data_IF_658519663468
#
_entry.id   IF_658519663468
#
_cell.length_a   1.000
_cell.length_b   1.000
_cell.length_c   1.000
_cell.angle_alpha   90.00
_cell.angle_beta   90.00
_cell.angle_gamma   90.00
#
_symmetry.space_group_name_H-M   'P 1'
#
loop_
_entity.id
_entity.type
_entity.pdbx_description
1 polymer ?
#
# COMPACT_ATOMS: atom_id res chain seq x y z
N UNK A 1 20.49 18.18 1.28
CA UNK A 1 21.12 16.71 1.84
C UNK A 1 21.04 15.96 1.19
N UNK A 2 22.00 14.69 0.87
CA UNK A 2 22.17 13.99 0.22
C UNK A 2 21.58 12.47 0.78
N UNK A 3 20.33 11.38 0.41
CA UNK A 3 19.57 10.73 1.14
C UNK A 3 19.66 9.34 0.18
N UNK A 4 19.47 8.42 1.27
CA UNK A 4 19.85 7.01 -0.04
C UNK A 4 18.40 6.50 0.65
N UNK A 5 17.72 6.04 0.25
CA UNK A 5 16.16 5.34 0.41
C UNK A 5 16.60 3.80 0.00
N UNK A 6 16.09 2.74 0.86
CA UNK A 6 15.91 1.47 0.94
C UNK A 6 15.19 0.40 1.06
N UNK A 7 14.91 -0.47 0.96
CA UNK A 7 13.64 -1.34 1.74
C UNK A 7 12.85 -1.33 0.78
N UNK A 8 12.51 -1.06 -0.09
CA UNK A 8 11.27 -1.19 -1.63
C UNK A 8 11.81 -2.01 -2.52
N UNK A 9 10.96 -2.82 -2.92
CA UNK A 9 11.60 -3.13 -4.46
C UNK A 9 11.98 -2.86 -5.47
N UNK A 10 10.99 -2.03 -6.23
CA UNK A 10 11.62 -1.27 -7.14
C UNK A 10 10.65 0.23 -7.52
N UNK A 11 11.47 1.50 -8.02
CA UNK A 11 10.54 2.83 -8.06
C UNK A 11 11.46 3.19 -9.00
N UNK A 12 10.01 3.65 -10.55
CA UNK A 12 8.50 3.61 -9.95
C UNK A 12 8.04 2.50 -9.73
N UNK A 13 7.48 1.85 -9.03
CA UNK A 13 6.03 0.81 -9.44
C UNK A 13 5.28 1.01 -8.26
N UNK A 14 4.09 0.15 -8.62
CA UNK A 14 2.86 -0.30 -8.05
C UNK A 14 2.49 -1.33 -7.65
N UNK A 15 3.74 -1.85 -7.24
CA UNK A 15 3.90 -3.60 -6.60
C UNK A 15 3.38 -3.55 -5.19
N UNK A 16 3.31 -2.61 -4.87
CA UNK A 16 2.78 -2.68 -3.09
C UNK A 16 3.00 -0.88 -2.61
N UNK A 17 2.34 -0.79 -1.60
CA UNK A 17 2.01 0.51 -1.05
C UNK A 17 3.55 0.92 -0.49
N UNK A 18 4.49 0.07 -0.16
CA UNK A 18 5.95 0.86 0.15
C UNK A 18 6.21 1.25 -1.12
N UNK A 19 6.29 0.49 -2.24
CA UNK A 19 6.57 1.49 -3.47
C UNK A 19 6.16 2.44 -4.17
N UNK A 20 4.76 2.78 -3.59
CA UNK A 20 3.94 4.12 -4.14
C UNK A 20 4.57 5.05 -2.92
N UNK A 21 4.81 4.74 -1.66
CA UNK A 21 5.01 5.71 -0.63
C UNK A 21 6.96 6.01 -1.09
N UNK A 22 7.60 5.44 -1.38
CA UNK A 22 8.96 5.98 -1.57
C UNK A 22 8.78 6.47 -2.68
N UNK A 23 7.96 6.26 -4.06
CA UNK A 23 8.24 6.72 -5.29
C UNK A 23 7.62 8.34 -4.86
N UNK A 24 6.37 8.59 -4.12
CA UNK A 24 6.34 9.95 -3.99
C UNK A 24 7.03 10.96 -2.77
N UNK A 25 7.63 10.06 -2.23
CA UNK A 25 8.61 10.99 -0.83
C UNK A 25 9.44 11.64 -1.82
N UNK A 26 10.04 9.99 -2.48
CA UNK A 26 11.78 10.39 -3.21
C UNK A 26 11.45 11.49 -4.63
N UNK A 27 10.37 11.48 -4.92
CA UNK A 27 10.12 12.45 -6.17
C UNK A 27 9.70 13.90 -5.50
N UNK A 28 9.34 14.09 -4.40
CA UNK A 28 8.91 15.42 -3.64
C UNK A 28 10.55 16.21 -3.05
N UNK A 29 11.29 15.26 -2.78
CA UNK A 29 12.25 15.48 -1.91
C UNK A 29 13.66 15.82 -2.81
N UNK A 30 13.56 15.52 -3.91
CA UNK A 30 14.02 16.02 -5.48
C UNK A 30 13.79 17.36 -5.91
N UNK A 31 12.58 17.12 -6.02
CA UNK A 31 12.02 18.66 -6.18
C UNK A 31 12.15 19.71 -5.37
N UNK A 32 12.44 19.54 -4.00
CA UNK A 32 12.67 20.48 -3.60
C UNK A 32 14.16 20.76 -3.11
N UNK A 33 15.36 20.47 -3.68
CA UNK A 33 16.56 19.94 -3.77
C UNK A 33 17.57 19.47 -3.30
N UNK A 34 16.42 18.80 -2.64
CA UNK A 34 17.27 17.33 -2.12
C UNK A 34 18.07 16.28 -3.47
N UNK A 35 19.18 15.65 -3.05
CA UNK A 35 19.64 14.61 -3.87
C UNK A 35 19.30 13.09 -3.07
N UNK A 36 18.66 12.73 -4.11
CA UNK A 36 18.04 11.49 -3.33
C UNK A 36 18.72 10.21 -4.37
N UNK A 37 18.81 9.50 -3.65
CA UNK A 37 19.22 8.14 -3.95
C UNK A 37 18.20 6.53 -3.97
N UNK A 38 17.48 5.92 -4.76
CA UNK A 38 16.64 4.81 -4.11
C UNK A 38 17.67 3.77 -4.97
N UNK A 39 17.49 2.44 -3.60
CA UNK A 39 17.89 1.32 -4.10
C UNK A 39 17.50 0.35 -4.44
N UNK A 40 16.88 -0.03 -5.25
CA UNK A 40 15.64 -1.00 -6.36
C UNK A 40 16.34 -2.02 -6.31
N UNK A 41 15.79 -3.26 -5.73
CA UNK A 41 16.16 -4.88 -5.75
C UNK A 41 16.48 -5.26 -7.75
N UNK A 42 17.03 -5.90 -7.88
CA UNK A 42 17.53 -7.00 -9.13
C UNK A 42 16.76 -7.90 -9.25
N UNK A 43 15.80 -8.14 -10.39
CA UNK A 43 14.67 -8.75 -10.27
C UNK A 43 13.77 -8.64 -11.51
N UNK A 44 12.52 -9.89 -11.18
CA UNK A 44 11.18 -9.64 -12.00
C UNK A 44 10.21 -8.83 -11.15
N UNK A 45 9.53 -8.80 -11.66
CA UNK A 45 8.10 -7.44 -10.99
C UNK A 45 7.15 -9.15 -10.26
N UNK A 46 6.50 -8.83 -9.23
CA UNK A 46 6.02 -9.48 -8.68
C UNK A 46 4.45 -9.91 -9.18
N UNK A 47 4.07 -9.08 -10.01
CA UNK A 47 2.78 -9.67 -10.64
C UNK A 47 3.08 -9.83 -12.23
N UNK A 48 4.49 -10.51 -12.79
CA UNK A 48 4.56 -10.96 -14.32
C UNK A 48 5.88 -10.22 -15.07
N UNK A 49 6.44 -11.01 -15.60
CA UNK A 49 7.56 -10.46 -16.41
C UNK A 49 7.41 -9.21 -17.23
N UNK A 50 5.92 -9.47 -18.09
CA UNK A 50 5.69 -8.62 -18.60
C UNK A 50 4.93 -7.07 -17.84
N UNK A 51 5.19 -6.92 -16.72
CA UNK A 51 5.31 -5.75 -15.90
C UNK A 51 6.90 -5.06 -15.67
N UNK A 52 7.68 -6.05 -16.23
CA UNK A 52 8.95 -5.48 -16.38
C UNK A 52 9.43 -4.12 -16.98
N UNK A 53 9.65 -3.47 -16.39
CA UNK A 53 10.05 -2.35 -17.13
C UNK A 53 11.61 -2.07 -17.36
N UNK A 54 11.89 -1.42 -18.57
CA UNK A 54 13.20 -0.78 -18.14
C UNK A 54 14.02 -0.19 -17.07
N UNK A 55 15.26 -1.10 -17.04
CA UNK A 55 15.87 -0.38 -16.24
C UNK A 55 16.59 1.42 -16.21
N UNK A 56 15.82 1.96 -15.33
CA UNK A 56 16.02 3.72 -15.62
C UNK A 56 17.34 4.08 -14.08
N UNK A 57 18.14 5.39 -14.95
CA UNK A 57 19.00 5.96 -13.91
C UNK A 57 18.87 6.82 -12.77
N UNK A 58 17.39 7.27 -13.34
CA UNK A 58 17.11 8.73 -12.91
C UNK A 58 15.21 8.06 -13.35
N UNK A 59 14.64 8.63 -12.16
CA UNK A 59 13.15 9.05 -12.04
C UNK A 59 12.83 10.45 -11.46
N UNK A 60 12.17 11.40 -11.81
CA UNK A 60 11.66 12.61 -11.31
C UNK A 60 12.71 13.33 -10.68
N UNK A 61 14.23 13.21 -11.03
CA UNK A 61 14.83 13.85 -10.15
C UNK A 61 16.00 12.55 -9.60
N UNK A 62 15.22 11.07 -9.31
CA UNK A 62 15.44 10.65 -8.01
C UNK A 62 16.72 9.51 -8.93
N UNK A 63 17.91 9.27 -8.09
CA UNK A 63 18.97 8.49 -8.91
C UNK A 63 18.74 7.13 -8.35
N UNK A 64 18.36 6.18 -9.56
CA UNK A 64 18.19 4.67 -9.37
C UNK A 64 19.49 3.96 -9.06
N UNK A 65 19.71 3.71 -8.10
CA UNK A 65 20.13 2.34 -8.40
C UNK A 65 20.02 0.69 -8.21
N UNK A 66 20.24 -0.34 -8.53
CA UNK A 66 20.25 -1.49 -8.76
C UNK A 66 21.05 -2.35 -7.65
N UNK A 67 20.99 -3.16 -6.81
CA UNK A 67 21.63 -3.61 -5.82
C UNK A 67 21.37 -5.38 -6.34
N UNK A 68 22.30 -6.22 -6.08
CA UNK A 68 22.34 -7.91 -6.00
C UNK A 68 21.54 -8.32 -5.16
N UNK A 69 20.52 -9.07 -6.01
CA UNK A 69 19.36 -9.65 -5.36
C UNK A 69 19.40 -11.23 -5.43
N UNK A 70 19.68 -11.91 -4.32
CA UNK A 70 19.53 -13.44 -5.03
C UNK A 70 18.02 -13.78 -4.54
N UNK A 71 17.64 -14.38 -5.51
CA UNK A 71 16.02 -15.16 -5.93
C UNK A 71 15.92 -16.36 -4.83
N UNK A 72 14.86 -16.30 -4.46
CA UNK A 72 14.09 -16.54 -3.73
C UNK A 72 13.43 -16.66 -2.04
N UNK A 73 12.63 -17.10 -1.80
CA UNK A 73 11.75 -16.90 -1.04
C UNK A 73 12.41 -16.06 0.66
N UNK A 74 12.14 -15.12 0.70
CA UNK A 74 12.96 -14.31 2.02
C UNK A 74 13.99 -14.10 1.20
N UNK A 75 15.25 -14.45 0.90
CA UNK A 75 16.55 -13.71 0.72
C UNK A 75 17.04 -13.06 -0.41
N UNK A 76 15.64 -12.63 -1.10
CA UNK A 76 15.82 -11.34 -1.91
C UNK A 76 15.40 -10.43 -1.34
N UNK A 77 14.56 -10.18 -0.13
CA UNK A 77 14.24 -9.26 0.59
C UNK A 77 15.44 -9.13 1.59
N UNK A 78 16.35 -9.96 2.08
CA UNK A 78 17.43 -9.74 2.83
C UNK A 78 18.76 -9.79 2.09
N UNK A 79 18.87 -10.25 1.15
CA UNK A 79 20.56 -10.11 0.21
C UNK A 79 20.06 -8.41 -0.54
N UNK A 80 19.13 -7.99 -0.70
CA UNK A 80 18.87 -6.59 -1.37
C UNK A 80 18.94 -5.82 -0.14
N UNK A 81 18.10 -5.82 0.81
CA UNK A 81 18.39 -4.67 1.89
C UNK A 81 19.88 -4.62 2.72
N UNK A 82 20.62 -5.73 2.72
CA UNK A 82 22.33 -5.98 3.01
C UNK A 82 22.89 -4.74 2.05
N UNK A 83 22.79 -5.66 0.52
CA UNK A 83 23.81 -4.76 -0.12
C UNK A 83 23.31 -3.27 -0.26
N UNK A 84 22.05 -3.01 -0.21
CA UNK A 84 21.57 -1.03 -0.01
C UNK A 84 21.86 -0.92 0.73
N UNK A 85 21.95 -1.72 2.12
CA UNK A 85 22.43 -0.53 3.69
C UNK A 85 23.77 -0.68 3.78
N UNK A 86 24.95 -1.57 3.12
CA UNK A 86 26.01 -1.30 2.63
C UNK A 86 26.56 -0.12 1.88
N UNK A 87 25.94 -0.05 0.90
CA UNK A 87 25.74 0.97 0.18
C UNK A 87 25.62 2.14 0.35
N UNK A 88 24.67 2.45 1.64
CA UNK A 88 24.43 3.71 2.36
C UNK A 88 25.60 3.90 3.33
N UNK A 89 25.53 2.90 4.27
CA UNK A 89 27.19 2.79 4.68
C UNK A 89 28.71 3.41 4.12
N UNK A 90 28.99 3.34 3.04
CA UNK A 90 29.99 3.30 2.50
C UNK A 90 29.87 4.56 1.72
N UNK A 91 28.84 5.16 1.26
CA UNK A 91 28.91 6.33 0.35
C UNK A 91 28.72 7.82 0.97
N UNK A 92 28.72 8.76 0.38
CA UNK A 92 28.51 10.12 0.87
C UNK A 92 26.80 10.36 1.08
N UNK A 93 26.32 9.54 1.98
CA UNK A 93 24.64 10.09 2.28
C UNK A 93 25.07 10.79 3.41
N UNK A 94 23.88 12.00 4.26
CA UNK A 94 23.72 12.94 5.16
C UNK A 94 22.77 11.47 6.27
N UNK A 95 21.59 11.29 5.57
CA UNK A 95 20.60 10.63 5.78
C UNK A 95 20.60 8.93 4.90
N UNK A 96 19.90 7.48 5.77
CA UNK A 96 19.93 6.80 5.12
C UNK A 96 18.42 6.72 5.99
N UNK A 97 17.12 6.49 4.64
CA UNK A 97 16.13 6.04 5.43
C UNK A 97 15.61 4.32 4.86
N UNK A 98 15.28 3.53 5.72
CA UNK A 98 14.68 2.24 5.55
C UNK A 98 13.33 2.39 5.65
N UNK A 99 12.46 1.85 4.71
CA UNK A 99 11.17 1.44 4.96
C UNK A 99 11.32 0.08 4.71
N UNK A 100 10.36 -0.58 5.76
CA UNK A 100 9.52 -1.72 6.70
C UNK A 100 10.41 -2.28 7.70
N UNK A 101 9.70 -3.11 8.36
CA UNK A 101 10.35 -3.68 8.91
C UNK A 101 11.46 -4.98 9.04
N UNK A 102 11.28 -5.91 8.02
CA UNK A 102 12.45 -6.56 7.81
C UNK A 102 13.34 -6.04 7.65
N UNK A 103 13.49 -4.71 6.34
CA UNK A 103 14.96 -4.10 5.86
C UNK A 103 15.65 -3.59 6.92
N UNK A 104 14.76 -3.12 8.01
CA UNK A 104 15.14 -2.97 9.53
C UNK A 104 16.15 -3.57 10.11
N UNK A 105 16.36 -4.30 10.09
CA UNK A 105 17.30 -5.46 10.22
C UNK A 105 18.38 -5.02 10.29
N UNK A 106 19.03 -4.51 8.86
CA UNK A 106 20.30 -3.57 7.96
C UNK A 106 20.33 -2.20 8.90
N UNK A 107 19.65 -1.74 10.12
CA UNK A 107 19.93 0.00 10.52
C UNK A 107 21.04 -0.08 11.34
N UNK A 108 21.74 -1.49 11.67
CA UNK A 108 22.78 -0.94 12.72
C UNK A 108 24.14 -0.76 11.85
N UNK A 109 24.00 -1.31 10.14
CA UNK A 109 25.39 -1.15 9.01
C UNK A 109 25.75 0.30 9.29
N UNK A 110 24.69 0.69 8.38
CA UNK A 110 24.62 2.57 8.20
C UNK A 110 24.98 3.50 9.70
N UNK A 111 24.47 2.93 10.63
CA UNK A 111 24.75 3.01 12.40
C UNK A 111 26.33 3.54 12.61
N UNK A 112 27.01 2.31 11.93
CA UNK A 112 28.25 1.65 12.18
C UNK A 112 28.94 2.96 11.64
N UNK A 113 29.04 3.74 10.20
CA UNK A 113 29.52 4.48 9.86
C UNK A 113 29.40 5.90 10.09
N UNK A 114 28.64 5.81 10.89
CA UNK A 114 27.89 7.92 11.68
C UNK A 114 26.83 7.98 10.66
N UNK A 115 26.44 7.52 10.02
CA UNK A 115 24.90 7.64 9.22
C UNK A 115 23.70 8.11 10.07
N UNK A 116 23.21 9.23 9.36
CA UNK A 116 21.78 9.56 10.29
C UNK A 116 20.87 8.10 9.69
N UNK A 117 20.54 7.49 10.59
CA UNK A 117 19.20 6.59 10.26
C UNK A 117 17.75 6.66 10.62
N UNK A 118 16.87 7.07 9.57
CA UNK A 118 15.10 6.91 9.67
C UNK A 118 15.02 5.60 9.05
N UNK A 119 13.66 5.29 10.07
CA UNK A 119 13.02 3.75 9.40
C UNK A 119 11.36 4.38 9.49
N UNK A 120 10.99 4.20 8.30
CA UNK A 120 9.48 4.15 8.45
C UNK A 120 8.85 2.71 8.18
N UNK A 121 7.92 2.58 8.98
CA UNK A 121 6.79 1.16 9.59
C UNK A 121 5.76 1.75 8.42
N UNK A 122 5.45 0.86 7.82
CA UNK A 122 4.56 0.32 6.92
C UNK A 122 3.03 0.04 6.72
N UNK A 123 3.23 -0.87 8.77
CA UNK A 123 2.30 -1.26 9.35
C UNK A 123 3.33 -2.15 9.98
N UNK A 124 2.39 -3.50 10.93
CA UNK A 124 3.23 -5.09 11.42
C UNK A 124 3.15 -5.94 10.73
N UNK A 125 4.13 -5.89 10.16
CA UNK A 125 3.97 -7.12 8.99
C UNK A 125 4.04 -8.81 9.68
N UNK A 126 4.67 -8.55 10.99
CA UNK A 126 4.33 -10.35 12.05
C UNK A 126 2.76 -10.39 11.75
N UNK A 127 1.78 -9.57 12.08
CA UNK A 127 0.78 -9.38 11.56
C UNK A 127 0.02 -10.32 10.49
N UNK A 128 0.36 -10.29 9.61
CA UNK A 128 0.18 -10.74 8.03
C UNK A 128 0.49 -11.72 8.25
N UNK A 129 -0.48 -13.02 7.72
CA UNK A 129 -0.41 -14.36 7.48
C UNK A 129 0.79 -15.18 7.10
N UNK A 130 1.42 -14.70 5.91
CA UNK A 130 2.70 -14.68 5.45
C UNK A 130 3.77 -14.78 6.16
N UNK A 131 3.89 -14.17 7.54
CA UNK A 131 4.52 -14.33 8.79
C UNK A 131 4.51 -14.28 9.93
N UNK A 132 3.33 -15.48 10.24
CA UNK A 132 2.45 -15.37 11.32
C UNK A 132 3.05 -16.74 11.68
N UNK A 133 4.03 -17.02 11.25
CA UNK A 133 4.92 -18.60 12.08
C UNK A 133 6.26 -18.26 11.08
N UNK A 134 6.72 -18.90 12.16
CA UNK A 134 8.03 -19.77 11.80
C UNK A 134 9.37 -18.66 11.65
N UNK A 135 10.56 -18.64 10.99
CA UNK A 135 11.70 -17.96 10.59
C UNK A 135 11.71 -16.25 10.45
N UNK A 136 10.57 -16.25 9.42
CA UNK A 136 10.20 -14.92 9.25
C UNK A 136 9.77 -14.27 10.12
N UNK A 137 8.88 -14.43 11.09
CA UNK A 137 8.34 -13.94 12.52
C UNK A 137 9.27 -13.44 13.14
N UNK A 138 10.20 -14.14 13.20
CA UNK A 138 11.48 -14.09 14.19
C UNK A 138 12.41 -13.11 13.33
N UNK A 139 12.75 -13.05 12.11
CA UNK A 139 13.04 -12.07 11.36
C UNK A 139 12.54 -10.60 11.41
N UNK A 140 11.42 -10.30 11.35
CA UNK A 140 10.98 -9.20 11.29
C UNK A 140 10.91 -8.41 12.98
N UNK A 141 10.66 -9.78 13.86
CA UNK A 141 10.61 -8.79 15.02
C UNK A 141 12.27 -8.71 15.36
N UNK A 142 13.00 -9.03 14.61
CA UNK A 142 14.71 -8.65 15.06
C UNK A 142 15.14 -7.90 14.08
N UNK A 143 14.39 -7.19 13.20
CA UNK A 143 13.98 -5.83 12.40
C UNK A 143 13.33 -5.15 13.38
N UNK A 144 12.60 -4.99 14.00
CA UNK A 144 11.89 -4.34 15.02
C UNK A 144 12.91 -3.57 16.03
N UNK A 145 13.79 -4.95 17.08
CA UNK A 145 14.59 -4.44 17.75
C UNK A 145 15.59 -3.69 17.17
N UNK A 146 16.19 -4.39 15.95
CA UNK A 146 17.49 -3.26 15.51
C UNK A 146 16.99 -1.60 15.61
N UNK A 147 15.65 -1.77 14.78
CA UNK A 147 15.27 -0.12 14.24
C UNK A 147 15.08 0.65 15.84
N UNK A 148 14.64 -0.23 16.52
CA UNK A 148 14.55 0.47 18.01
C UNK A 148 16.00 0.71 18.73
N UNK A 149 16.71 0.24 18.52
CA UNK A 149 18.65 0.48 19.00
C UNK A 149 19.43 1.25 18.35
N UNK A 150 18.99 0.87 16.94
CA UNK A 150 20.12 1.68 15.70
C UNK A 150 19.31 3.19 15.12
N UNK A 151 17.89 3.32 15.09
CA UNK A 151 17.54 4.30 14.14
C UNK A 151 17.56 6.03 15.37
N UNK A 152 17.76 6.74 14.32
CA UNK A 152 17.96 8.10 15.21
C UNK A 152 16.32 8.15 15.29
N UNK A 153 15.16 8.26 14.47
CA UNK A 153 14.15 8.32 14.09
C UNK A 153 13.13 7.09 13.94
N UNK A 154 12.19 6.51 14.22
CA UNK A 154 11.22 5.88 13.36
C UNK A 154 9.90 6.75 13.21
N UNK A 155 9.12 6.47 12.43
CA UNK A 155 7.77 6.86 11.55
C UNK A 155 7.18 5.63 11.49
N UNK A 156 6.08 6.29 12.03
CA UNK A 156 4.34 5.15 11.80
C UNK A 156 3.94 6.19 11.20
N UNK A 157 2.61 5.29 10.51
CA UNK A 157 1.00 5.89 10.04
C UNK A 157 0.53 6.02 10.60
N UNK A 158 -0.15 5.47 11.61
CA UNK A 158 -0.76 5.39 12.64
C UNK A 158 -1.12 5.55 13.93
N UNK A 159 -1.58 6.20 14.64
CA UNK A 159 -1.17 5.97 16.43
C UNK A 159 -1.47 4.61 17.09
N UNK A 160 -1.91 3.90 16.38
CA UNK A 160 -2.08 2.46 16.91
C UNK A 160 -0.39 1.96 16.98
N UNK A 161 -0.19 1.82 15.93
CA UNK A 161 1.30 1.32 15.38
C UNK A 161 2.39 2.16 16.80
N UNK A 162 2.12 3.69 17.19
CA UNK A 162 2.97 4.55 17.60
C UNK A 162 2.88 4.25 19.05
N UNK A 163 2.00 3.83 19.46
CA UNK A 163 1.01 2.82 20.81
C UNK A 163 1.78 1.75 20.91
N UNK A 164 1.72 0.91 20.15
CA UNK A 164 2.33 -0.24 20.01
C UNK A 164 4.33 -0.07 20.45
N UNK A 165 4.92 0.66 19.70
CA UNK A 165 6.00 0.95 19.78
C UNK A 165 6.30 1.48 21.30
N UNK A 166 5.51 2.58 21.54
CA UNK A 166 5.59 2.66 23.04
C UNK A 166 5.46 2.02 24.07
N UNK A 167 4.26 0.98 23.98
CA UNK A 167 4.14 -0.14 25.55
C UNK A 167 4.79 -1.08 24.48
N UNK A 168 5.20 -1.62 24.19
CA UNK A 168 6.35 -3.10 23.81
C UNK A 168 7.89 -2.51 24.23
N UNK A 169 8.38 -1.31 23.19
CA UNK A 169 9.89 -1.37 23.52
C UNK A 169 9.93 0.20 23.94
N UNK A 170 9.07 1.24 24.75
CA UNK A 170 9.64 2.49 25.31
C UNK A 170 10.23 3.29 24.60
N UNK A 171 9.73 2.97 23.12
CA UNK A 171 10.32 4.05 21.84
C UNK A 171 9.48 5.07 21.35
N UNK A 172 9.59 5.65 21.73
CA UNK A 172 9.16 7.16 20.84
C UNK A 172 9.55 7.12 19.16
N UNK A 173 8.22 7.39 18.30
CA UNK A 173 7.75 7.35 17.17
C UNK A 173 7.28 8.65 16.78
N UNK A 174 7.34 8.83 15.51
CA UNK A 174 6.81 9.94 14.52
C UNK A 174 5.97 9.50 14.14
N UNK A 175 3.99 10.19 14.32
CA UNK A 175 3.03 9.42 13.26
C UNK A 175 3.32 10.64 11.91
N UNK A 176 3.80 10.14 11.12
CA UNK A 176 3.27 10.70 9.42
C UNK A 176 2.43 9.90 8.45
N UNK A 177 1.49 10.16 8.47
CA UNK A 177 0.50 9.58 7.34
C UNK A 177 1.11 9.95 5.90
N UNK A 178 0.95 8.58 5.61
CA UNK A 178 0.56 8.53 3.70
C UNK A 178 -0.19 9.60 3.32
N UNK A 179 -0.04 10.21 1.88
CA UNK A 179 -0.89 11.76 1.31
C UNK A 179 -1.38 10.85 0.15
N UNK A 180 -2.18 11.82 -0.40
CA UNK A 180 -2.77 11.57 -1.48
C UNK A 180 -3.18 12.49 -2.29
N UNK A 181 -3.06 12.33 -3.60
CA UNK A 181 -3.48 13.57 -4.62
C UNK A 181 -5.22 13.57 -4.94
N UNK A 182 -5.48 14.80 -5.63
CA UNK A 182 -6.67 14.80 -6.02
C UNK A 182 -6.32 14.78 -7.51
N UNK A 183 -6.89 13.42 -8.33
CA UNK A 183 -7.03 12.47 -9.38
C UNK A 183 -7.64 13.62 -10.34
N UNK A 184 -7.05 13.19 -11.54
CA UNK A 184 -7.80 13.83 -13.18
C UNK A 184 -8.64 12.65 -13.04
N UNK A 185 -10.22 12.86 -13.25
CA UNK A 185 -10.73 11.62 -13.23
C UNK A 185 -11.38 11.29 -14.83
N UNK A 186 -11.08 9.97 -15.28
CA UNK A 186 -11.37 9.75 -16.57
C UNK A 186 -12.71 9.14 -17.06
N UNK A 187 -12.84 9.26 -17.96
CA UNK A 187 -14.13 8.52 -18.70
C UNK A 187 -13.50 6.81 -18.88
N UNK A 188 -14.43 6.33 -18.87
CA UNK A 188 -14.52 4.62 -19.05
C UNK A 188 -14.01 4.75 -20.32
N UNK A 189 -13.12 4.48 -21.44
CA UNK A 189 -12.54 4.30 -22.24
C UNK A 189 -11.94 2.64 -22.57
N UNK A 190 -10.77 2.14 -22.00
CA UNK A 190 -10.10 1.22 -21.84
C UNK A 190 -10.88 0.12 -21.08
N UNK A 191 -11.68 0.50 -20.39
CA UNK A 191 -12.04 -0.57 -19.21
C UNK A 191 -13.44 -1.08 -19.89
N UNK A 192 -14.48 -0.54 -20.73
CA UNK A 192 -15.12 -0.90 -21.68
C UNK A 192 -14.44 -1.79 -22.29
N UNK A 193 -13.44 -1.39 -23.31
CA UNK A 193 -12.98 -2.10 -24.38
C UNK A 193 -12.56 -3.97 -23.79
N UNK A 194 -11.66 -3.57 -23.03
CA UNK A 194 -11.44 -4.55 -22.39
C UNK A 194 -12.04 -5.46 -21.39
N UNK A 195 -12.55 -5.29 -20.23
CA UNK A 195 -13.21 -5.71 -19.56
C UNK A 195 -15.25 -6.03 -19.47
N UNK A 196 -15.58 -5.04 -20.66
CA UNK A 196 -17.00 -5.12 -20.91
C UNK A 196 -17.60 -3.86 -19.87
N UNK A 197 -17.03 -3.23 -19.08
CA UNK A 197 -17.35 -2.42 -17.92
C UNK A 197 -18.37 -0.91 -18.49
N UNK A 198 -19.68 -0.98 -18.97
CA UNK A 198 -20.25 -0.22 -19.25
C UNK A 198 -21.59 0.16 -18.50
N UNK A 199 -21.59 -0.71 -17.47
CA UNK A 199 -22.23 -0.45 -16.74
C UNK A 199 -22.21 -0.24 -15.11
N UNK A 200 -22.97 0.34 -14.02
CA UNK A 200 -21.97 0.84 -12.54
C UNK A 200 -21.63 -0.49 -11.72
N UNK A 201 -20.71 -0.54 -11.53
CA UNK A 201 -19.89 -1.43 -10.48
C UNK A 201 -19.36 -1.45 -9.06
N UNK A 202 -18.87 -2.54 -8.64
CA UNK A 202 -18.36 -2.20 -7.20
C UNK A 202 -16.86 -2.49 -7.55
N UNK A 203 -15.79 -1.63 -7.03
CA UNK A 203 -14.81 -2.08 -7.08
C UNK A 203 -14.02 -2.63 -5.86
N UNK A 204 -13.00 -3.37 -5.61
CA UNK A 204 -12.31 -3.95 -5.12
C UNK A 204 -10.83 -3.79 -5.83
N UNK A 205 -9.33 -3.32 -4.78
CA UNK A 205 -8.52 -3.12 -5.13
C UNK A 205 -7.26 -3.14 -4.68
N UNK A 206 -6.70 -4.37 -4.55
CA UNK A 206 -5.90 -4.45 -3.15
C UNK A 206 -5.15 -6.07 -4.36
N UNK A 207 -3.65 -6.29 -3.84
CA UNK A 207 -2.86 -7.34 -3.61
C UNK A 207 -4.01 -8.40 -3.15
N UNK A 208 -4.20 -9.98 -3.97
CA UNK A 208 -5.12 -10.66 -3.35
C UNK A 208 -4.37 -11.69 -3.03
N UNK A 209 -4.34 -11.65 -1.49
CA UNK A 209 -3.59 -12.20 -0.39
C UNK A 209 -4.82 -12.17 0.57
N UNK A 210 -4.96 -13.34 1.80
CA UNK A 210 -5.40 -14.03 2.30
C UNK A 210 -6.26 -12.34 3.65
N UNK A 211 -5.04 -11.81 3.97
CA UNK A 211 -5.38 -10.76 4.66
C UNK A 211 -6.54 -9.73 4.30
N UNK A 212 -6.61 -9.94 2.94
CA UNK A 212 -7.31 -8.30 1.82
C UNK A 212 -8.48 -9.10 1.65
N UNK A 213 -9.30 -10.16 2.57
CA UNK A 213 -10.40 -10.79 2.85
C UNK A 213 -11.33 -10.85 1.67
N UNK A 214 -10.80 -10.71 -0.29
CA UNK A 214 -11.45 -11.07 -1.33
C UNK A 214 -12.58 -11.82 -0.72
N UNK A 215 -12.17 -12.79 -0.72
CA UNK A 215 -13.08 -14.07 -0.78
C UNK A 215 -14.39 -13.82 0.21
N UNK A 216 -14.07 -12.94 1.62
CA UNK A 216 -15.47 -12.49 2.26
C UNK A 216 -16.45 -11.76 1.14
N UNK A 217 -15.62 -11.29 0.30
CA UNK A 217 -16.46 -10.09 -0.26
C UNK A 217 -17.20 -10.90 -1.41
N UNK A 218 -16.73 -11.78 -1.88
CA UNK A 218 -17.52 -12.47 -3.18
C UNK A 218 -18.08 -13.35 -2.42
N UNK A 219 -17.97 -14.06 -1.06
CA UNK A 219 -19.25 -14.69 -0.19
C UNK A 219 -20.20 -13.52 -0.14
N UNK A 220 -20.28 -12.43 0.19
CA UNK A 220 -21.07 -11.51 0.79
C UNK A 220 -21.88 -10.73 -0.64
N UNK A 221 -21.33 -10.65 -1.70
CA UNK A 221 -21.34 -9.97 -3.23
C UNK A 221 -22.51 -11.22 -3.45
N UNK A 222 -22.24 -12.28 -3.48
CA UNK A 222 -22.99 -13.49 -4.30
C UNK A 222 -24.46 -13.41 -3.68
N UNK A 223 -24.27 -12.93 -2.22
CA UNK A 223 -26.24 -13.00 -2.07
C UNK A 223 -27.03 -11.50 -2.10
N UNK A 224 -26.05 -10.70 -2.55
CA UNK A 224 -26.69 -9.19 -3.11
C UNK A 224 -27.58 -8.87 -4.42
N UNK A 225 -28.72 -8.24 -3.81
CA UNK A 225 -29.38 -8.49 -5.35
C UNK A 225 -29.45 -7.36 -6.04
N UNK A 226 -28.47 -7.44 -7.24
CA UNK A 226 -28.34 -6.55 -8.09
C UNK A 226 -27.45 -6.55 -9.19
N UNK A 227 -27.90 -5.93 -10.29
CA UNK A 227 -27.09 -5.57 -11.98
C UNK A 227 -25.88 -5.40 -12.09
N UNK A 228 -25.37 -4.82 -10.97
CA UNK A 228 -23.96 -4.17 -10.57
C UNK A 228 -22.77 -5.05 -10.35
N UNK A 229 -22.27 -5.08 -11.91
CA UNK A 229 -20.75 -6.13 -10.83
C UNK A 229 -19.68 -5.89 -10.28
N UNK A 230 -19.22 -6.94 -9.87
CA UNK A 230 -17.98 -6.45 -8.64
C UNK A 230 -17.41 -7.00 -9.55
N UNK A 231 -16.43 -6.27 -9.47
CA UNK A 231 -14.75 -5.87 -9.76
C UNK A 231 -13.44 -6.05 -8.92
N UNK A 232 -12.65 -6.82 -9.53
CA UNK A 232 -11.75 -7.60 -8.73
C UNK A 232 -10.33 -7.04 -9.35
N UNK A 233 -9.78 -5.71 -8.64
CA UNK A 233 -8.61 -5.78 -9.62
C UNK A 233 -7.12 -5.63 -8.33
N UNK A 234 -6.10 -6.69 -9.20
CA UNK A 234 -5.26 -7.08 -8.57
C UNK A 234 -4.65 -8.45 -8.95
N UNK A 235 -3.11 -8.25 -8.40
CA UNK A 235 -2.36 -9.76 -8.83
C UNK A 235 -2.26 -10.11 -7.96
N UNK A 236 -1.99 -11.65 -7.84
CA UNK A 236 -1.24 -12.47 -6.89
C UNK A 236 0.34 -11.85 -6.18
N UNK A 237 0.42 -12.15 -5.26
CA UNK A 237 1.91 -11.79 -4.58
C UNK A 237 2.38 -13.28 -3.64
N UNK A 238 2.89 -14.30 -4.20
CA UNK A 238 3.30 -15.39 -3.92
C UNK A 238 1.88 -16.12 -3.28
N UNK A 239 0.80 -15.83 -3.92
CA UNK A 239 -0.35 -16.36 -3.07
C UNK A 239 -0.85 -17.52 -4.35
N UNK A 240 -1.09 -17.95 -5.67
CA UNK A 240 -1.09 -18.09 -6.67
C UNK A 240 -2.54 -19.41 -5.85
N UNK A 241 -2.12 -20.44 -4.64
CA UNK A 241 -3.29 -20.94 -4.18
C UNK A 241 -4.77 -20.38 -3.27
N UNK A 242 -4.35 -18.58 -2.86
CA UNK A 242 -5.81 -17.95 -2.75
C UNK A 242 -6.29 -17.18 -3.80
N UNK A 243 -5.43 -17.05 -5.13
CA UNK A 243 -5.95 -16.88 -6.34
C UNK A 243 -7.05 -17.74 -6.82
N UNK A 244 -6.63 -18.80 -7.09
CA UNK A 244 -7.42 -20.20 -7.55
C UNK A 244 -8.21 -20.06 -6.81
N UNK A 245 -8.37 -20.34 -5.49
CA UNK A 245 -9.93 -20.09 -4.14
C UNK A 245 -10.86 -19.44 -4.52
N UNK A 246 -10.35 -18.28 -4.66
CA UNK A 246 -11.35 -16.31 -4.77
C UNK A 246 -11.73 -16.98 -6.56
N UNK A 247 -11.28 -17.55 -7.88
CA UNK A 247 -11.92 -17.27 -8.63
C UNK A 247 -12.26 -19.04 -8.96
N UNK A 248 -12.60 -19.98 -7.54
CA UNK A 248 -13.54 -21.16 -7.85
C UNK A 248 -14.98 -20.29 -7.05
N UNK A 249 -14.51 -19.63 -6.13
CA UNK A 249 -15.76 -19.09 -5.49
C UNK A 249 -16.56 -18.04 -6.15
N UNK A 250 -16.21 -17.26 -7.01
CA UNK A 250 -16.39 -16.70 -8.12
C UNK A 250 -17.24 -17.54 -9.47
N UNK A 251 -17.24 -18.86 -9.64
CA UNK A 251 -17.50 -19.40 -10.52
C UNK A 251 -19.28 -19.55 -10.52
N UNK A 252 -19.37 -19.08 -11.54
CA UNK A 252 -20.79 -19.24 -11.77
C UNK A 252 -21.54 -18.28 -11.40
N UNK A 253 -21.29 -16.55 -11.15
CA UNK A 253 -21.37 -15.46 -11.16
C UNK A 253 -20.88 -14.79 -12.18
N UNK A 254 -21.31 -14.87 -13.08
CA UNK A 254 -20.92 -13.22 -14.51
C UNK A 254 -20.70 -12.10 -13.97
N UNK A 255 -21.28 -11.67 -12.98
CA UNK A 255 -21.37 -10.51 -11.99
C UNK A 255 -20.08 -10.36 -11.88
N UNK A 256 -18.95 -11.09 -11.31
CA UNK A 256 -18.25 -11.13 -11.17
C UNK A 256 -16.92 -11.21 -11.85
N UNK A 257 -16.01 -9.79 -11.92
CA UNK A 257 -14.99 -9.70 -12.85
C UNK A 257 -13.05 -9.79 -12.12
N UNK A 258 -12.68 -10.13 -12.86
CA UNK A 258 -11.02 -10.18 -12.61
C UNK A 258 -10.58 -9.66 -13.33
N UNK A 259 -9.99 -8.14 -13.23
CA UNK A 259 -8.76 -8.11 -13.75
C UNK A 259 -7.36 -8.05 -13.97
N UNK A 260 -7.10 -9.18 -13.18
CA UNK A 260 -5.60 -9.00 -13.19
C UNK A 260 -4.91 -7.44 -12.42
N UNK A 261 -3.51 -7.63 -12.20
CA UNK A 261 -2.87 -6.45 -11.98
C UNK A 261 -3.04 -5.42 -13.32
N UNK A 262 -3.84 -4.35 -12.81
CA UNK A 262 -3.70 -3.07 -13.22
C UNK A 262 -2.88 -1.53 -12.89
N UNK A 263 -2.70 -0.81 -14.09
CA UNK A 263 -1.45 0.52 -13.47
C UNK A 263 -1.86 1.41 -14.77
N UNK A 264 -1.64 2.56 -14.81
CA UNK A 264 -2.08 4.06 -15.51
C UNK A 264 -3.39 4.30 -15.82
N UNK A 265 -3.39 4.27 -17.10
CA UNK A 265 -4.71 4.61 -17.45
C UNK A 265 -6.10 4.24 -17.24
N UNK A 266 -6.18 2.60 -16.95
CA UNK A 266 -7.01 1.46 -16.61
C UNK A 266 -7.17 1.75 -15.34
N UNK A 267 -6.43 2.26 -14.21
CA UNK A 267 -6.41 1.71 -13.11
C UNK A 267 -7.05 3.29 -12.63
N UNK A 268 -6.69 4.43 -13.47
CA UNK A 268 -7.38 5.88 -13.63
C UNK A 268 -9.27 5.74 -13.75
N UNK A 269 -9.36 5.19 -14.45
CA UNK A 269 -10.66 5.02 -15.43
C UNK A 269 -11.19 3.75 -14.33
N UNK A 270 -10.77 2.77 -13.88
CA UNK A 270 -11.72 1.89 -12.35
C UNK A 270 -11.70 2.72 -11.17
N UNK A 271 -11.20 3.93 -11.36
CA UNK A 271 -11.53 4.08 -9.96
C UNK A 271 -12.38 5.45 -10.35
N UNK A 272 -12.40 5.94 -11.61
CA UNK A 272 -13.06 7.72 -12.00
C UNK A 272 -14.66 6.80 -12.08
N UNK A 273 -14.59 5.63 -12.83
CA UNK A 273 -16.41 5.02 -12.88
C UNK A 273 -16.88 4.00 -11.57
N UNK A 274 -15.96 3.81 -10.64
CA UNK A 274 -16.73 3.16 -9.23
C UNK A 274 -17.59 3.68 -9.16
N UNK A 275 -19.19 2.67 -9.06
CA UNK A 275 -20.19 3.32 -8.36
C UNK A 275 -19.76 3.44 -6.57
N UNK A 276 -19.20 1.89 -5.96
CA UNK A 276 -18.97 2.13 -4.83
C UNK A 276 -17.56 1.30 -4.50
N UNK A 277 -16.41 2.04 -3.44
CA UNK A 277 -15.50 1.19 -3.58
C UNK A 277 -15.53 0.56 -1.87
N UNK A 278 -14.84 -1.01 -2.25
CA UNK A 278 -15.00 -1.64 -1.24
C UNK A 278 -13.66 -2.55 -0.98
N UNK A 279 -13.40 -1.94 0.51
CA UNK A 279 -12.13 -2.82 0.95
C UNK A 279 -12.55 -3.36 2.54
N UNK A 280 -12.59 -4.98 2.46
CA UNK A 280 -12.79 -5.92 3.53
C UNK A 280 -11.68 -6.04 4.17
N UNK A 281 -10.49 -5.92 4.40
CA UNK A 281 -9.24 -6.08 5.08
C UNK A 281 -9.41 -6.45 6.13
N UNK A 282 -8.86 -7.61 7.24
CA UNK A 282 -8.35 -7.36 7.97
C UNK A 282 -7.54 -6.98 9.01
N UNK A 283 -6.33 -6.14 7.87
CA UNK A 283 -5.01 -5.97 8.70
C UNK A 283 -4.74 -4.69 7.19
N UNK A 284 -4.44 -3.65 7.86
CA UNK A 284 -3.55 -2.65 7.12
C UNK A 284 -2.60 -1.85 7.65
N UNK A 285 -1.73 -1.10 6.97
CA UNK A 285 -0.78 -0.15 8.08
C UNK A 285 -1.44 1.13 7.48
N UNK A 286 -1.55 1.35 6.45
CA UNK A 286 -2.51 2.81 6.34
C UNK A 286 -3.06 2.36 4.34
N UNK A 287 -4.40 2.32 4.57
CA UNK A 287 -4.33 1.91 3.26
C UNK A 287 -5.13 2.65 1.73
N UNK A 288 -3.49 2.72 1.24
CA UNK A 288 -3.04 3.82 0.11
C UNK A 288 -4.60 3.25 -1.27
N UNK A 289 -4.85 2.40 -1.40
CA UNK A 289 -5.98 2.45 -2.30
C UNK A 289 -7.47 2.73 -1.77
N UNK A 290 -7.69 2.46 -0.75
CA UNK A 290 -8.98 3.50 0.12
C UNK A 290 -8.62 5.31 0.11
N UNK A 291 -7.11 5.56 0.11
CA UNK A 291 -6.93 7.14 -0.15
C UNK A 291 -7.14 7.63 -1.40
N UNK A 292 -6.88 6.91 -1.99
CA UNK A 292 -6.82 7.21 -4.07
C UNK A 292 -8.62 7.06 -4.26
N UNK A 293 -9.28 5.60 -3.94
CA UNK A 293 -10.68 5.67 -3.71
C UNK A 293 -11.34 6.89 -3.51
N UNK A 294 -11.35 7.32 -2.32
CA UNK A 294 -11.43 8.68 -1.69
C UNK A 294 -11.08 9.67 -2.33
N UNK A 295 -10.07 9.81 -2.96
CA UNK A 295 -9.61 10.78 -4.02
C UNK A 295 -10.33 11.09 -4.96
N UNK A 296 -10.75 10.18 -5.90
CA UNK A 296 -11.40 10.06 -7.04
C UNK A 296 -13.19 10.13 -6.76
N UNK A 297 -13.53 10.59 -5.86
CA UNK A 297 -14.55 10.99 -5.18
C UNK A 297 -15.59 9.54 -5.33
N UNK A 298 -14.89 8.49 -4.40
CA UNK A 298 -15.79 7.33 -4.84
C UNK A 298 -16.32 6.97 -2.71
N UNK A 299 -17.83 6.84 -2.91
CA UNK A 299 -18.15 6.30 -1.52
C UNK A 299 -17.40 5.01 -1.74
N UNK A 300 -17.07 4.48 -0.16
CA UNK A 300 -16.31 3.30 -0.02
C UNK A 300 -16.98 2.88 1.28
N UNK A 301 -16.93 1.24 0.94
CA UNK A 301 -17.07 0.52 2.54
C UNK A 301 -15.89 -0.47 2.38
N UNK A 302 -15.44 -0.17 3.80
CA UNK A 302 -14.70 -0.97 4.74
C UNK A 302 -15.01 -1.75 5.83
N UNK A 303 -13.73 -2.68 6.10
CA UNK A 303 -13.72 -3.29 7.58
C UNK A 303 -14.10 -2.58 8.57
N UNK A 304 -14.34 -1.94 9.85
CA UNK A 304 -14.44 -1.48 10.98
C UNK A 304 -12.98 -1.17 11.58
N UNK A 305 -11.80 -1.85 10.98
CA UNK A 305 -10.56 -1.96 11.95
C UNK A 305 -10.00 -0.26 11.84
N UNK A 306 -9.34 -0.15 13.04
CA UNK A 306 -8.89 0.98 13.21
C UNK A 306 -8.23 1.95 12.07
N UNK A 307 -7.54 1.14 11.04
CA UNK A 307 -6.68 1.85 10.08
C UNK A 307 -7.68 2.43 9.34
N UNK A 308 -8.58 1.54 8.90
CA UNK A 308 -9.60 2.38 7.83
C UNK A 308 -10.69 2.57 8.92
N UNK A 309 -11.06 2.84 9.99
CA UNK A 309 -12.30 4.68 10.69
C UNK A 309 -11.10 5.58 10.69
N UNK A 310 -10.00 5.35 10.81
CA UNK A 310 -9.36 6.92 10.64
C UNK A 310 -9.44 7.37 9.29
N UNK A 311 -9.06 6.77 8.71
CA UNK A 311 -9.24 7.23 6.83
C UNK A 311 -10.41 7.87 6.52
N UNK A 312 -11.62 7.27 6.89
CA UNK A 312 -12.84 7.40 6.29
C UNK A 312 -13.82 8.16 7.17
N UNK A 313 -13.14 8.04 8.86
CA UNK A 313 -14.22 8.84 9.77
C UNK A 313 -16.28 8.49 9.35
N UNK A 314 -16.41 9.89 9.33
CA UNK A 314 -17.93 9.98 8.50
C UNK A 314 -18.06 9.93 7.04
N UNK A 315 -17.11 9.77 6.24
CA UNK A 315 -16.93 9.97 5.06
C UNK A 315 -17.11 8.65 3.90
N UNK A 316 -17.29 7.44 4.96
CA UNK A 316 -17.75 6.23 4.19
C UNK A 316 -18.83 5.77 5.21
N UNK A 317 -18.72 4.14 4.41
CA UNK A 317 -19.61 3.17 5.51
C UNK A 317 -18.58 1.85 6.33
N UNK A 318 -18.91 1.63 7.59
CA UNK A 318 -17.99 1.05 8.07
C UNK A 318 -19.53 -0.31 8.23
N UNK A 319 -18.77 -1.78 7.96
CA UNK A 319 -19.05 -2.93 8.07
C UNK A 319 -18.00 -4.28 9.12
N UNK A 320 -18.79 -4.92 10.05
CA UNK A 320 -17.88 -5.61 11.10
C UNK A 320 -16.65 -6.12 10.59
N UNK A 321 -16.16 -6.17 10.96
CA UNK A 321 -14.46 -7.19 10.58
C UNK A 321 -14.51 -8.22 10.40
N UNK A 322 -14.63 -9.52 9.35
CA UNK A 322 -15.10 -11.21 9.22
C UNK A 322 -16.51 -11.24 9.20
N UNK A 323 -17.77 -10.32 9.01
CA UNK A 323 -18.61 -10.56 9.01
C UNK A 323 -19.08 -10.49 7.63
N UNK A 324 -19.60 -11.43 7.25
CA UNK A 324 -20.26 -11.76 5.73
C UNK A 324 -21.42 -11.37 5.59
N UNK A 325 -22.37 -11.37 6.60
CA UNK A 325 -23.50 -11.02 6.57
C UNK A 325 -23.54 -9.50 6.94
N UNK A 326 -23.41 -8.69 7.73
CA UNK A 326 -22.86 -7.20 7.88
C UNK A 326 -22.37 -6.65 6.77
N UNK A 327 -21.55 -7.46 6.21
CA UNK A 327 -20.88 -6.71 4.90
C UNK A 327 -22.37 -6.95 3.56
N UNK A 328 -22.87 -8.13 3.53
CA UNK A 328 -23.77 -8.62 2.49
C UNK A 328 -25.06 -7.20 2.51
N UNK A 329 -25.49 -7.16 3.74
CA UNK A 329 -26.48 -5.95 4.00
C UNK A 329 -25.80 -4.81 4.08
N UNK A 330 -24.50 -3.91 4.49
CA UNK A 330 -24.25 -3.14 3.94
C UNK A 330 -24.66 -2.61 2.53
N UNK A 331 -23.62 -4.14 1.41
CA UNK A 331 -23.89 -3.67 0.36
C UNK A 331 -25.07 -3.71 -0.38
N UNK A 332 -25.96 -4.44 -0.06
CA UNK A 332 -27.31 -4.83 -0.75
C UNK A 332 -27.71 -2.77 -0.09
N UNK A 333 -27.94 -2.80 1.19
CA UNK A 333 -28.03 -1.00 1.06
C UNK A 333 -27.76 0.22 0.44
N UNK A 334 -26.75 -0.11 0.47
CA UNK A 334 -26.15 0.82 -1.00
C UNK A 334 -26.30 1.02 -2.13
N UNK A 335 -26.64 -0.44 -2.69
CA UNK A 335 -27.44 -0.93 -4.09
C UNK A 335 -28.33 -0.13 -3.82
N UNK A 336 -29.06 -0.23 -3.06
CA UNK A 336 -30.35 0.39 -3.26
C UNK A 336 -30.81 1.84 -3.00
N UNK A 337 -29.69 2.27 -2.57
CA UNK A 337 -29.88 3.80 -1.94
C UNK A 337 -28.96 4.57 -2.87
N UNK A 338 -29.10 4.85 -4.05
CA UNK A 338 -28.09 5.86 -5.00
C UNK A 338 -28.05 6.93 -4.01
N UNK A 339 -28.83 8.04 -3.85
CA UNK A 339 -28.56 9.13 -3.21
C UNK A 339 -27.67 8.94 -1.71
N UNK A 340 -27.43 8.36 -1.17
CA UNK A 340 -26.88 7.45 0.11
C UNK A 340 -25.26 7.83 -0.72
N UNK A 341 -24.96 6.80 -1.43
CA UNK A 341 -24.16 7.14 -2.16
C UNK A 341 -23.50 8.11 -2.78
N UNK A 342 -24.12 8.88 -3.41
CA UNK A 342 -24.08 10.01 -4.46
C UNK A 342 -23.80 11.03 -3.12
N UNK A 343 -24.19 11.09 -1.49
CA UNK A 343 -23.78 11.89 -0.63
C UNK A 343 -22.19 11.63 -0.36
N UNK A 344 -21.67 10.47 -0.34
CA UNK A 344 -20.49 10.35 0.27
C UNK A 344 -19.56 10.26 -1.11
N UNK A 345 -19.55 10.55 -2.32
CA UNK A 345 -19.33 11.30 -3.50
C UNK A 345 -18.60 12.09 -3.82
N UNK A 346 -20.08 13.18 -3.12
CA UNK A 346 -19.75 14.23 -3.20
C UNK A 346 -18.88 15.12 -2.45
N UNK A 347 -18.72 14.42 -1.05
CA UNK A 347 -17.90 14.87 -0.14
C UNK A 347 -16.43 14.23 0.18
N UNK A 348 -16.21 12.78 -0.44
CA UNK A 348 -14.97 12.21 -0.29
C UNK A 348 -14.02 12.79 -0.98
N UNK A 349 -13.94 13.26 -2.30
CA UNK A 349 -12.60 14.01 -2.39
C UNK A 349 -11.93 15.03 -1.82
N UNK A 350 -12.80 16.14 -1.37
CA UNK A 350 -12.50 17.24 -0.69
C UNK A 350 -12.08 16.77 0.66
N UNK A 351 -12.73 15.71 1.43
CA UNK A 351 -12.66 15.46 3.32
C UNK A 351 -10.81 14.96 3.05
N UNK A 352 -10.63 13.85 2.20
CA UNK A 352 -9.26 13.33 1.72
C UNK A 352 -8.20 13.98 1.60
N UNK A 353 -8.47 14.38 0.52
CA UNK A 353 -7.55 15.78 0.11
C UNK A 353 -7.15 16.58 0.81
N UNK A 354 -8.08 17.35 2.10
CA UNK A 354 -7.90 18.07 2.54
C UNK A 354 -7.12 17.69 4.07
N UNK A 355 -7.10 16.42 4.19
CA UNK A 355 -6.43 15.80 5.38
C UNK A 355 -5.57 15.05 5.48
N UNK A 356 -5.14 14.50 3.77
CA UNK A 356 -3.73 14.06 4.13
C UNK A 356 -3.03 14.34 2.54
N UNK A 357 -1.70 15.05 2.97
CA UNK A 357 -1.00 15.46 1.61
C UNK A 357 0.30 14.76 1.59
N UNK A 358 0.87 14.45 0.45
CA UNK A 358 2.26 13.99 -0.09
C UNK A 358 3.22 14.97 0.40
N UNK A 359 3.17 16.17 0.25
CA UNK A 359 4.17 17.28 0.40
C UNK A 359 4.18 17.49 2.01
N UNK A 360 3.14 17.74 2.35
CA UNK A 360 3.17 17.16 3.85
C UNK A 360 3.93 16.55 4.58
N UNK A 361 3.32 15.19 3.88
CA UNK A 361 4.25 14.01 4.73
C UNK A 361 6.07 14.18 4.08
N UNK A 362 6.46 14.83 2.98
CA UNK A 362 7.54 15.09 2.72
C UNK A 362 8.13 15.93 3.47
N UNK A 363 7.12 16.91 3.93
CA UNK A 363 8.13 17.71 4.72
C UNK A 363 8.64 17.52 6.14
N UNK A 364 7.33 16.81 6.72
CA UNK A 364 7.65 16.27 7.89
C UNK A 364 8.87 15.61 7.98
N UNK A 365 8.73 14.32 6.90
CA UNK A 365 10.03 13.47 6.82
C UNK A 365 11.41 14.00 7.04
N UNK A 366 11.71 15.27 5.94
CA UNK A 366 12.59 15.99 6.03
C UNK A 366 12.83 16.56 7.50
N UNK A 367 12.46 17.23 8.09
CA UNK A 367 12.44 17.72 9.33
C UNK A 367 12.87 16.69 10.42
N UNK A 368 12.40 15.41 10.66
CA UNK A 368 13.30 14.33 11.29
C UNK A 368 14.72 14.05 10.54
N UNK A 369 15.24 14.54 9.22
CA UNK A 369 16.77 14.08 8.64
C UNK A 369 17.57 15.19 9.07
N UNK A 370 16.73 16.26 9.57
CA UNK A 370 17.76 16.99 10.43
C UNK A 370 18.31 17.04 12.36
#
# INVERSE_FOLDING_TARGET
MRIAMLGHKRIPSREGGVEIVVTELAARMAAMGHEVTCYNRSGHHVSGKEFDGKKMAEYKGVHLKYVPTINGKGLAAVSSSFFAALAGALRKYDVVHIHAEGPAAMCWLPKLFGKRVVVTVHGLDWKREKWARGFGTRYIHFGERCMVRYADRIIVLNEDTKKYFQDTYGRETTVIPNGVERPVRRDAGLIREKYGLSSPYLLALSRLVPEKRTDLLIEAFRQVKTEKKLVIAGGSSDTDEYMEKLKNMAAGDDRIVFTGFVQGQILEELYSNAYLYVLPSDIEGMPLSLLEAMSYGNCCLTSDIAECREVVEENGELFRRGDADDLRDKLQRLCDSPDRVKKYRDEAADFICGKYSWDDAAEKTLELYR
#
